data_IF_820527668445
#
_entry.id   IF_820527668445
#
_cell.length_a   1.000
_cell.length_b   1.000
_cell.length_c   1.000
_cell.angle_alpha   90.00
_cell.angle_beta   90.00
_cell.angle_gamma   90.00
#
_symmetry.space_group_name_H-M   'P 1'
#
loop_
_entity.id
_entity.type
_entity.pdbx_description
1 polymer ?
#
# COMPACT_ATOMS: atom_id res chain seq x y z
N UNK A 1 35.43 -37.73 -5.58
CA UNK A 1 34.13 -37.96 -5.61
C UNK A 1 33.23 -37.56 -4.60
N UNK A 2 33.52 -37.43 -3.26
CA UNK A 2 32.73 -36.85 -2.23
C UNK A 2 33.73 -35.51 -1.85
N UNK A 3 34.79 -35.70 -1.66
CA UNK A 3 35.66 -33.97 -2.02
C UNK A 3 34.92 -32.96 -3.12
N UNK A 4 34.44 -33.24 -3.90
CA UNK A 4 34.51 -32.72 -5.54
C UNK A 4 33.12 -31.52 -5.61
N UNK A 5 32.20 -32.77 -5.27
CA UNK A 5 30.61 -32.27 -4.51
C UNK A 5 30.64 -31.49 -3.62
N UNK A 6 31.38 -31.36 -2.48
CA UNK A 6 31.49 -30.60 -1.20
C UNK A 6 32.40 -29.30 -1.67
N UNK A 7 33.40 -29.52 -2.24
CA UNK A 7 34.15 -28.16 -2.89
C UNK A 7 32.74 -27.25 -3.83
N UNK A 8 32.24 -27.69 -4.47
CA UNK A 8 30.98 -27.34 -5.48
C UNK A 8 30.23 -26.67 -4.46
N UNK A 9 29.61 -27.20 -3.47
CA UNK A 9 28.83 -26.52 -2.43
C UNK A 9 29.29 -25.54 -1.34
N UNK A 10 30.27 -25.94 -1.53
CA UNK A 10 31.12 -24.55 -0.78
C UNK A 10 31.51 -23.01 -1.43
N UNK A 11 31.54 -23.41 -2.68
CA UNK A 11 31.02 -22.04 -3.78
C UNK A 11 29.86 -21.28 -4.02
N UNK A 12 28.93 -22.66 -4.22
CA UNK A 12 27.74 -22.13 -3.76
C UNK A 12 27.62 -20.98 -2.42
N UNK A 13 27.80 -21.97 -1.72
CA UNK A 13 27.29 -21.07 -0.28
C UNK A 13 28.53 -19.82 0.05
N UNK A 14 29.49 -19.76 -0.53
CA UNK A 14 29.71 -18.41 -0.64
C UNK A 14 29.97 -17.31 -1.26
N UNK A 15 28.35 -17.80 -2.49
CA UNK A 15 27.91 -16.51 -3.01
C UNK A 15 26.12 -16.47 -2.62
N UNK A 16 26.06 -17.22 -1.88
CA UNK A 16 24.71 -16.57 -0.71
C UNK A 16 24.65 -15.40 0.05
N UNK A 17 23.66 -14.88 0.51
CA UNK A 17 23.08 -13.90 0.84
C UNK A 17 24.30 -12.60 1.68
N UNK A 18 24.69 -12.90 2.46
CA UNK A 18 26.10 -11.80 3.63
C UNK A 18 27.17 -12.14 2.50
N UNK A 19 27.31 -13.38 1.93
CA UNK A 19 28.45 -13.45 1.06
C UNK A 19 28.50 -13.08 -0.29
N UNK A 20 26.89 -12.95 -0.71
CA UNK A 20 27.38 -12.58 -2.14
C UNK A 20 27.65 -10.89 -2.57
N UNK A 21 28.53 -10.35 -3.24
CA UNK A 21 29.16 -9.37 -3.80
C UNK A 21 28.77 -9.38 -5.19
N UNK A 22 28.26 -9.88 -5.87
CA UNK A 22 28.18 -9.92 -7.00
C UNK A 22 26.54 -9.83 -7.15
N UNK A 23 25.63 -8.51 -7.97
CA UNK A 23 24.57 -8.38 -7.77
C UNK A 23 23.99 -7.94 -9.66
N UNK A 24 24.82 -8.22 -10.72
CA UNK A 24 24.78 -7.97 -11.77
C UNK A 24 23.70 -9.31 -12.13
N UNK A 25 22.67 -8.69 -12.81
CA UNK A 25 21.99 -9.77 -13.13
C UNK A 25 22.45 -10.09 -14.97
N UNK A 26 21.96 -11.15 -15.15
CA UNK A 26 22.19 -11.48 -16.83
C UNK A 26 21.47 -10.61 -17.84
N UNK A 27 22.04 -10.45 -18.80
CA UNK A 27 21.77 -9.09 -19.80
C UNK A 27 20.41 -9.58 -20.35
N UNK A 28 19.93 -10.83 -20.18
CA UNK A 28 18.65 -11.82 -20.70
C UNK A 28 17.49 -11.70 -19.54
N UNK A 29 17.90 -11.08 -18.47
CA UNK A 29 17.00 -11.48 -17.28
C UNK A 29 16.37 -10.06 -17.61
N UNK A 30 14.64 -10.77 -17.78
CA UNK A 30 13.33 -9.67 -17.38
C UNK A 30 12.58 -9.74 -16.57
N UNK A 31 12.89 -8.63 -15.86
CA UNK A 31 11.98 -8.88 -14.30
C UNK A 31 10.13 -8.57 -15.09
N UNK A 32 9.44 -9.57 -14.50
CA UNK A 32 8.09 -9.74 -15.08
C UNK A 32 6.96 -9.32 -13.40
N UNK A 33 6.67 -8.40 -13.69
CA UNK A 33 5.58 -7.93 -12.76
C UNK A 33 4.13 -8.08 -12.95
N UNK A 34 3.16 -8.61 -12.29
CA UNK A 34 2.13 -9.62 -11.90
C UNK A 34 1.30 -8.67 -11.32
N UNK A 35 -0.24 -8.76 -11.27
CA UNK A 35 -0.93 -8.35 -10.25
C UNK A 35 -0.79 -9.39 -8.78
N UNK A 36 -0.50 -10.35 -8.99
CA UNK A 36 -0.46 -11.24 -7.86
C UNK A 36 0.62 -11.54 -7.57
N UNK A 37 2.22 -10.89 -8.52
CA UNK A 37 3.47 -11.10 -7.88
C UNK A 37 3.50 -9.82 -6.92
N UNK A 38 2.83 -8.28 -7.51
CA UNK A 38 3.22 -7.62 -6.73
C UNK A 38 2.22 -7.17 -5.51
N UNK A 39 1.08 -8.12 -5.64
CA UNK A 39 0.21 -8.52 -4.35
C UNK A 39 1.12 -9.07 -3.08
N UNK A 40 1.67 -10.60 -3.62
CA UNK A 40 2.54 -11.19 -2.86
C UNK A 40 3.85 -10.17 -1.82
N UNK A 41 4.73 -9.29 -3.31
CA UNK A 41 5.48 -8.53 -2.91
C UNK A 41 5.15 -7.17 -2.08
N UNK A 42 3.80 -7.05 -1.93
CA UNK A 42 3.22 -5.70 -0.93
C UNK A 42 2.88 -6.74 0.28
N UNK A 43 2.32 -8.04 0.43
CA UNK A 43 2.06 -8.26 1.87
C UNK A 43 3.16 -8.85 2.72
N UNK A 44 5.16 -8.86 1.85
CA UNK A 44 5.91 -9.15 2.45
C UNK A 44 6.35 -7.38 2.95
N UNK A 45 6.70 -6.22 1.68
CA UNK A 45 7.39 -5.52 2.52
C UNK A 45 6.45 -3.98 2.16
N UNK A 46 5.38 -4.04 1.67
CA UNK A 46 4.24 -2.83 1.66
C UNK A 46 3.73 -2.75 3.29
N UNK A 47 3.82 -1.24 3.14
CA UNK A 47 3.19 -0.35 4.52
C UNK A 47 1.82 0.55 4.19
N UNK A 48 1.11 0.31 4.18
CA UNK A 48 -0.38 1.20 4.65
C UNK A 48 -0.42 1.67 6.06
N UNK A 49 -0.29 3.70 5.78
CA UNK A 49 -0.35 3.87 6.85
C UNK A 49 -1.07 5.78 6.49
N UNK A 50 -1.36 6.38 7.26
CA UNK A 50 -1.85 7.55 7.53
C UNK A 50 -0.50 8.42 8.36
N UNK A 51 -0.57 9.54 8.10
CA UNK A 51 0.93 10.39 8.37
C UNK A 51 0.04 11.07 9.88
N UNK A 52 0.89 12.15 10.74
CA UNK A 52 -0.17 13.69 11.24
C UNK A 52 -0.77 14.52 10.47
N UNK A 53 -0.04 14.60 9.10
CA UNK A 53 -0.93 15.61 8.54
C UNK A 53 -2.16 14.94 7.87
N UNK A 54 -2.70 13.56 8.30
CA UNK A 54 -3.84 13.17 7.84
C UNK A 54 -3.66 12.68 6.11
N UNK A 55 -2.53 12.47 5.62
CA UNK A 55 -2.25 12.24 4.37
C UNK A 55 -2.23 10.47 4.20
N UNK A 56 -2.91 10.03 3.34
CA UNK A 56 -3.09 8.44 3.38
C UNK A 56 -1.66 8.20 2.65
N UNK A 57 -1.20 7.06 2.80
CA UNK A 57 0.25 7.30 1.98
C UNK A 57 0.50 5.20 1.99
N UNK A 58 0.75 4.72 1.11
CA UNK A 58 1.29 3.53 0.68
C UNK A 58 2.86 3.57 0.34
N UNK A 59 3.51 2.90 0.71
CA UNK A 59 5.76 2.89 0.60
C UNK A 59 5.75 1.62 1.19
N UNK A 60 6.76 1.12 0.21
CA UNK A 60 7.97 -0.06 0.32
C UNK A 60 9.19 1.04 0.51
N UNK A 61 10.25 0.33 1.28
CA UNK A 61 11.72 0.34 1.40
C UNK A 61 12.31 -0.93 0.61
N UNK A 62 13.52 -0.88 -0.36
CA UNK A 62 14.22 -1.48 -0.80
C UNK A 62 15.62 -0.97 -0.88
N UNK A 63 16.71 -2.12 -0.53
CA UNK A 63 18.37 -1.92 -0.70
C UNK A 63 18.38 -1.01 -2.54
N UNK A 64 19.12 0.03 -2.79
CA UNK A 64 19.50 0.66 -3.94
C UNK A 64 20.19 -0.03 -4.61
N UNK A 65 20.36 -1.38 -4.50
CA UNK A 65 20.91 -2.47 -5.52
C UNK A 65 19.81 -2.78 -6.27
N UNK A 66 18.61 -2.76 -5.92
CA UNK A 66 17.04 -3.21 -6.09
C UNK A 66 16.82 -2.00 -6.69
N UNK A 67 17.37 -1.31 -7.06
CA UNK A 67 16.56 0.20 -7.80
C UNK A 67 15.90 -0.46 -9.51
N UNK A 68 16.56 -1.60 -9.95
CA UNK A 68 15.74 -1.82 -10.74
C UNK A 68 14.39 -2.78 -10.65
N UNK A 69 14.53 -3.35 -9.86
CA UNK A 69 12.70 -4.01 -9.50
C UNK A 69 11.95 -2.78 -8.88
N UNK A 70 12.44 -1.85 -8.91
CA UNK A 70 11.39 -0.94 -8.03
C UNK A 70 10.81 -0.17 -9.06
N UNK A 71 12.08 0.20 -10.41
CA UNK A 71 11.39 0.93 -11.64
C UNK A 71 10.31 0.24 -12.37
N UNK A 72 10.68 -1.56 -12.01
CA UNK A 72 9.65 -2.00 -12.91
C UNK A 72 7.97 -2.18 -12.25
N UNK A 73 7.96 -2.33 -11.16
CA UNK A 73 6.87 -1.79 -10.28
C UNK A 73 6.56 -0.95 -10.53
N UNK A 74 7.20 0.32 -10.03
CA UNK A 74 6.48 1.93 -10.29
C UNK A 74 6.20 1.63 -11.99
N UNK A 75 6.76 1.18 -13.05
CA UNK A 75 6.33 1.03 -14.53
C UNK A 75 5.05 0.31 -14.39
N UNK A 76 4.65 -0.63 -13.85
CA UNK A 76 3.49 -1.64 -13.51
C UNK A 76 2.51 -1.13 -13.18
N UNK A 77 2.43 -0.06 -12.06
CA UNK A 77 1.06 0.55 -11.56
C UNK A 77 1.04 1.67 -12.41
N UNK A 78 1.87 2.09 -12.86
CA UNK A 78 2.26 3.85 -14.25
C UNK A 78 0.62 3.07 -15.24
N UNK A 79 1.50 1.56 -15.62
CA UNK A 79 0.86 1.02 -17.06
C UNK A 79 -0.22 0.42 -16.79
N UNK A 80 -0.61 -0.04 -15.57
CA UNK A 80 -2.02 -1.18 -15.49
C UNK A 80 -3.15 -0.63 -15.55
N UNK A 81 -3.93 -0.90 -16.87
CA UNK A 81 -5.21 -0.58 -16.89
C UNK A 81 -6.04 -1.29 -15.99
N UNK A 82 -7.30 -0.89 -15.53
CA UNK A 82 -7.79 -1.09 -14.90
C UNK A 82 -9.55 -1.42 -15.80
N UNK A 83 -9.34 -2.78 -16.09
CA UNK A 83 -10.75 -3.08 -16.65
C UNK A 83 -11.72 -3.26 -16.04
N UNK A 84 -12.66 -2.25 -16.05
CA UNK A 84 -13.99 -2.34 -15.14
C UNK A 84 -14.87 -1.59 -16.22
N UNK A 85 -15.77 -2.42 -16.74
CA UNK A 85 -16.87 -1.75 -17.06
C UNK A 85 -17.61 -0.25 -16.75
N UNK A 86 -17.55 -0.12 -15.65
CA UNK A 86 -18.32 1.06 -14.72
C UNK A 86 -16.98 2.06 -14.17
N UNK A 87 -15.89 1.57 -14.48
CA UNK A 87 -14.88 2.72 -14.33
C UNK A 87 -14.01 3.40 -15.17
N UNK A 88 -14.52 4.23 -15.78
CA UNK A 88 -13.89 4.79 -16.64
C UNK A 88 -13.72 6.02 -16.59
N UNK A 89 -11.89 6.36 -16.55
CA UNK A 89 -11.36 7.52 -16.41
C UNK A 89 -10.79 7.86 -17.11
N UNK A 90 -10.78 9.20 -17.75
CA UNK A 90 -10.26 10.10 -18.82
C UNK A 90 -8.99 9.49 -18.99
N UNK A 91 -8.07 9.15 -19.49
CA UNK A 91 -6.99 9.15 -20.39
C UNK A 91 -5.46 10.58 -19.67
N UNK A 92 -6.84 11.62 -19.70
CA UNK A 92 -6.20 13.06 -19.49
C UNK A 92 -5.80 12.88 -17.63
N UNK A 93 -6.93 12.81 -17.43
CA UNK A 93 -6.59 12.46 -15.90
C UNK A 93 -5.69 11.74 -15.07
N UNK A 94 -5.84 10.06 -15.84
CA UNK A 94 -4.48 9.64 -15.30
C UNK A 94 -3.51 9.89 -15.68
N UNK A 95 -3.08 10.91 -16.75
CA UNK A 95 -1.98 10.94 -17.02
C UNK A 95 -1.38 12.33 -15.92
N UNK A 96 -2.79 12.95 -15.75
CA UNK A 96 -2.51 14.28 -15.00
C UNK A 96 -1.80 13.36 -13.14
N UNK A 97 -2.70 12.69 -12.89
CA UNK A 97 -2.25 11.88 -11.71
C UNK A 97 -1.21 11.04 -11.76
N UNK A 98 -0.64 10.38 -12.76
CA UNK A 98 0.68 9.43 -12.65
C UNK A 98 1.50 10.35 -12.64
N UNK A 99 1.46 11.32 -13.51
CA UNK A 99 2.80 12.87 -13.55
C UNK A 99 2.90 13.20 -12.20
N UNK A 100 2.19 13.02 -10.83
CA UNK A 100 2.15 14.34 -9.82
C UNK A 100 2.62 13.44 -8.32
N UNK A 101 2.30 11.50 -8.67
CA UNK A 101 2.45 10.39 -7.86
C UNK A 101 3.56 9.48 -7.25
N UNK A 102 4.55 9.89 -7.81
CA UNK A 102 5.73 8.54 -7.42
C UNK A 102 7.40 9.24 -7.06
N UNK A 103 6.94 9.45 -5.73
CA UNK A 103 8.25 9.98 -4.75
C UNK A 103 9.22 9.15 -4.84
N UNK A 104 10.01 8.60 -5.57
CA UNK A 104 11.31 7.88 -6.21
C UNK A 104 12.21 8.75 -5.27
N UNK A 105 12.54 8.18 -4.11
CA UNK A 105 13.95 8.77 -3.17
C UNK A 105 14.63 7.52 -3.10
N UNK A 106 16.07 7.56 -3.48
CA UNK A 106 17.37 7.38 -2.62
C UNK A 106 17.69 7.95 -1.86
N UNK A 107 17.61 7.11 -0.66
CA UNK A 107 18.35 7.67 0.73
C UNK A 107 19.89 7.12 0.40
N UNK A 108 20.40 8.01 1.17
CA UNK A 108 22.31 7.19 0.95
C UNK A 108 22.47 6.72 2.37
N UNK A 109 23.37 6.15 2.38
CA UNK A 109 23.86 4.86 3.39
C UNK A 109 23.73 5.93 4.63
N UNK A 110 23.20 5.43 5.66
CA UNK A 110 24.09 6.06 6.94
C UNK A 110 25.14 5.65 7.82
N UNK A 111 25.76 5.40 8.82
CA UNK A 111 26.87 4.49 9.61
C UNK A 111 26.17 2.97 9.69
N UNK A 112 25.27 3.04 9.93
CA UNK A 112 24.58 1.76 10.44
C UNK A 112 23.46 1.49 9.00
N UNK A 113 23.78 1.89 8.29
CA UNK A 113 22.74 1.36 7.30
C UNK A 113 22.89 1.27 5.71
N UNK A 114 22.91 0.33 4.64
CA UNK A 114 22.59 -0.21 3.35
C UNK A 114 22.28 1.74 2.82
N UNK A 115 22.34 2.17 1.67
CA UNK A 115 21.94 2.81 0.80
C UNK A 115 20.45 2.35 0.63
N UNK A 116 19.44 2.90 0.59
CA UNK A 116 18.17 2.67 -0.09
C UNK A 116 17.12 2.97 -0.64
N UNK A 117 16.06 2.69 -1.60
CA UNK A 117 15.13 3.43 -2.92
C UNK A 117 14.22 2.83 -1.75
N UNK A 118 12.86 4.13 -1.70
CA UNK A 118 11.60 3.95 -1.60
C UNK A 118 11.15 4.29 -2.77
N UNK A 119 9.58 3.23 -2.60
CA UNK A 119 8.44 4.22 -3.59
C UNK A 119 7.26 4.67 -2.46
N UNK A 120 6.87 5.85 -2.78
CA UNK A 120 6.07 6.58 -1.56
C UNK A 120 4.86 7.40 -2.61
N UNK A 121 3.69 6.31 -2.62
CA UNK A 121 2.55 6.94 -2.64
C UNK A 121 1.63 7.78 -1.67
N UNK A 122 1.09 8.87 -1.70
CA UNK A 122 0.76 9.82 -0.95
C UNK A 122 -0.41 10.85 -1.81
N UNK A 123 -0.38 10.87 -2.71
CA UNK A 123 -2.14 11.37 -3.86
C UNK A 123 -2.76 10.19 -3.68
N UNK A 124 -3.98 11.33 -3.53
CA UNK A 124 -5.61 10.64 -2.81
C UNK A 124 -5.87 10.52 -3.41
N UNK A 125 -5.80 11.13 -5.06
CA UNK A 125 -6.67 10.93 -6.09
C UNK A 125 -5.83 9.45 -6.95
N UNK A 126 -4.77 9.15 -7.23
CA UNK A 126 -3.85 8.52 -7.29
C UNK A 126 -4.19 6.95 -6.51
N UNK A 127 -3.61 7.02 -5.16
CA UNK A 127 -5.04 6.14 -4.39
C UNK A 127 -5.75 5.54 -4.89
N UNK A 128 -6.81 6.35 -4.78
CA UNK A 128 -8.19 6.11 -4.64
C UNK A 128 -8.81 5.65 -6.13
N UNK A 129 -8.24 6.67 -7.12
CA UNK A 129 -8.65 5.80 -8.55
C UNK A 129 -7.80 5.08 -9.26
N UNK A 130 -6.89 4.72 -8.38
CA UNK A 130 -5.57 4.21 -9.43
C UNK A 130 -5.30 2.46 -8.86
N UNK A 131 -4.54 2.87 -7.14
CA UNK A 131 -4.13 1.94 -6.59
C UNK A 131 -4.93 1.37 -6.12
N UNK A 132 -5.94 1.56 -5.36
CA UNK A 132 -6.92 0.84 -4.60
C UNK A 132 -7.29 -0.11 -5.33
N UNK A 133 -8.03 -0.01 -6.67
CA UNK A 133 -8.72 -0.43 -7.87
C UNK A 133 -7.72 -2.09 -8.30
N UNK A 134 -6.68 -1.63 -8.80
CA UNK A 134 -5.59 -1.99 -8.93
C UNK A 134 -5.34 -3.68 -8.08
N UNK A 135 -5.40 -3.56 -6.06
CA UNK A 135 -5.49 -4.38 -5.62
C UNK A 135 -6.76 -5.11 -4.65
N UNK A 136 -7.67 -4.40 -5.13
CA UNK A 136 -9.30 -4.55 -4.95
C UNK A 136 -9.87 -5.71 -5.06
N UNK A 137 -9.20 -6.60 -6.78
CA UNK A 137 -9.88 -7.37 -7.10
C UNK A 137 -8.86 -8.68 -6.87
N UNK A 138 -7.86 -8.65 -5.80
CA UNK A 138 -7.03 -9.68 -5.82
C UNK A 138 -7.21 -9.99 -4.39
N UNK A 139 -7.10 -11.36 -3.99
CA UNK A 139 -7.35 -12.33 -3.09
C UNK A 139 -5.46 -12.14 -2.10
N UNK A 140 -5.90 -11.37 -1.00
CA UNK A 140 -5.10 -11.34 0.21
C UNK A 140 -4.87 -12.58 0.89
N UNK A 141 -3.19 -12.75 1.52
CA UNK A 141 -3.39 -13.88 2.21
C UNK A 141 -3.19 -13.50 4.02
N UNK A 142 -2.47 -12.54 4.08
CA UNK A 142 -2.42 -12.26 4.73
C UNK A 142 -2.83 -11.37 5.97
N UNK A 143 -2.59 -11.12 6.80
CA UNK A 143 -3.48 -10.25 7.98
C UNK A 143 -3.18 -8.57 7.35
N UNK A 144 -2.68 -8.30 5.96
CA UNK A 144 -2.26 -6.99 5.72
C UNK A 144 -3.25 -6.35 4.72
N UNK A 145 -4.38 -8.07 4.61
CA UNK A 145 -5.52 -7.63 4.17
C UNK A 145 -6.84 -6.66 5.12
N UNK A 146 -6.78 -6.90 6.65
CA UNK A 146 -7.46 -5.65 7.44
C UNK A 146 -6.86 -4.40 7.54
N UNK A 147 -5.45 -4.49 7.47
CA UNK A 147 -5.24 -2.78 6.91
C UNK A 147 -5.26 -2.71 5.70
N UNK A 148 -5.20 -3.28 5.07
CA UNK A 148 -5.35 -2.29 3.24
C UNK A 148 -7.32 -1.72 3.92
N UNK A 149 -7.84 -2.87 4.12
CA UNK A 149 -8.82 -2.53 4.56
C UNK A 149 -9.59 -0.96 5.18
N UNK A 150 -8.69 -1.16 6.03
CA UNK A 150 -9.07 -0.07 6.72
C UNK A 150 -8.39 1.25 6.21
N UNK A 151 -7.41 1.08 5.81
CA UNK A 151 -6.34 2.28 5.17
C UNK A 151 -7.55 2.43 3.54
N UNK A 152 -7.98 2.14 3.13
CA UNK A 152 -9.25 2.19 2.10
C UNK A 152 -9.96 3.12 2.84
N UNK A 153 -10.71 2.72 3.63
CA UNK A 153 -11.51 3.79 4.31
C UNK A 153 -11.23 4.97 4.62
N UNK A 154 -9.98 4.90 5.55
CA UNK A 154 -9.26 6.57 5.61
C UNK A 154 -9.10 7.00 4.58
N UNK A 155 -8.31 6.09 3.16
CA UNK A 155 -8.41 6.82 2.29
C UNK A 155 -9.65 7.61 1.16
N UNK A 156 -10.95 6.97 1.69
CA UNK A 156 -12.19 7.78 1.18
C UNK A 156 -12.79 8.53 1.97
N UNK A 157 -12.30 9.11 3.33
CA UNK A 157 -12.63 9.68 4.27
C UNK A 157 -11.73 11.43 4.00
N UNK A 158 -10.42 10.88 3.43
CA UNK A 158 -9.49 11.60 3.08
C UNK A 158 -10.25 12.31 1.81
N UNK A 159 -10.25 11.84 0.77
CA UNK A 159 -10.79 12.28 -0.39
C UNK A 159 -12.05 12.56 -0.64
N UNK A 160 -12.63 12.50 0.22
CA UNK A 160 -14.01 13.26 0.43
C UNK A 160 -14.04 14.35 1.28
N UNK A 161 -12.81 14.70 1.80
CA UNK A 161 -12.71 15.76 2.64
C UNK A 161 -12.76 15.56 4.26
N UNK A 162 -13.92 14.67 4.33
CA UNK A 162 -14.37 14.45 5.62
C UNK A 162 -13.13 14.43 7.06
N UNK A 163 -12.24 14.05 7.04
CA UNK A 163 -11.02 14.49 7.40
C UNK A 163 -10.70 15.75 7.55
N UNK A 164 -10.99 16.86 7.26
CA UNK A 164 -11.02 18.11 7.82
C UNK A 164 -12.12 18.32 8.77
N UNK A 165 -13.13 17.64 9.14
CA UNK A 165 -14.11 17.75 10.51
C UNK A 165 -13.47 16.98 11.92
N UNK A 166 -13.71 17.63 12.88
CA UNK A 166 -13.33 16.78 14.23
C UNK A 166 -13.50 15.66 14.54
N UNK A 167 -14.69 15.03 13.86
CA UNK A 167 -15.57 13.69 13.87
C UNK A 167 -14.22 12.45 13.05
N UNK A 168 -14.20 13.33 11.64
CA UNK A 168 -13.55 12.58 10.48
C UNK A 168 -11.85 12.28 11.10
N UNK A 169 -11.40 13.10 11.62
CA UNK A 169 -10.42 13.38 12.10
C UNK A 169 -10.22 12.03 13.01
N UNK A 170 -10.96 12.02 14.25
CA UNK A 170 -11.37 11.21 15.27
C UNK A 170 -11.17 9.36 15.06
N UNK A 171 -12.42 9.82 14.10
CA UNK A 171 -12.06 8.08 13.52
C UNK A 171 -11.43 7.56 12.62
N UNK A 172 -10.11 8.53 11.84
CA UNK A 172 -9.00 8.00 11.39
C UNK A 172 -7.93 7.64 12.24
N UNK A 173 -8.41 8.39 13.37
CA UNK A 173 -7.12 7.93 14.82
C UNK A 173 -7.45 7.23 15.00
N UNK A 174 -8.98 6.75 15.05
CA UNK A 174 -9.15 5.64 16.12
C UNK A 174 -9.02 4.04 15.21
N UNK A 175 -8.96 4.50 13.52
CA UNK A 175 -8.70 3.32 12.94
C UNK A 175 -7.22 3.03 12.87
N UNK A 176 -6.50 4.17 12.86
CA UNK A 176 -5.13 3.87 12.49
C UNK A 176 -4.20 3.03 13.98
N UNK A 177 -5.12 3.50 15.14
CA UNK A 177 -4.62 2.72 16.50
C UNK A 177 -5.18 0.86 16.52
N UNK A 178 -5.55 1.02 15.27
CA UNK A 178 -5.70 -0.97 15.51
C UNK A 178 -5.44 -1.41 14.32
N UNK A 179 -4.24 -1.18 13.23
CA UNK A 179 -4.27 -1.48 12.02
C UNK A 179 -2.34 -1.96 12.16
N UNK A 180 -1.90 -2.22 11.49
CA UNK A 180 -0.16 -2.69 11.55
C UNK A 180 0.04 -3.21 12.99
N UNK A 181 1.17 -3.03 13.36
CA UNK A 181 1.83 -3.38 14.34
C UNK A 181 0.86 -3.41 16.10
N UNK A 182 -0.35 -2.42 15.96
CA UNK A 182 -1.83 -2.42 17.12
C UNK A 182 -2.39 -3.40 16.80
N UNK A 183 -2.48 -4.23 15.69
CA UNK A 183 -3.47 -5.08 15.52
C UNK A 183 -2.77 -6.70 15.78
N UNK A 184 -1.90 -6.34 16.22
CA UNK A 184 -0.46 -8.04 16.16
C UNK A 184 -1.17 -8.59 17.54
N UNK A 185 -0.95 -9.56 18.19
CA UNK A 185 -1.38 -9.94 19.41
C UNK A 185 -0.43 -9.88 19.95
N UNK A 186 1.33 -9.43 19.57
CA UNK A 186 2.21 -9.30 21.03
C UNK A 186 2.27 -7.22 21.48
N UNK A 187 0.87 -6.58 20.58
CA UNK A 187 0.83 -5.37 21.27
C UNK A 187 0.27 -5.09 22.87
N UNK A 188 1.08 -4.80 23.32
CA UNK A 188 0.64 -4.74 24.93
C UNK A 188 0.23 -3.59 25.58
N UNK A 189 -0.47 -2.71 24.46
CA UNK A 189 -1.07 -1.24 24.56
C UNK A 189 -2.49 -1.28 25.11
N UNK A 190 -2.97 -0.72 26.05
CA UNK A 190 -4.26 -0.80 26.24
C UNK A 190 -5.13 -0.21 25.12
N UNK A 191 -5.98 -1.10 24.59
CA UNK A 191 -6.91 -0.99 23.16
C UNK A 191 -8.54 -0.05 24.34
N UNK A 192 -7.52 1.55 24.42
CA UNK A 192 -8.55 1.68 24.95
C UNK A 192 -9.84 3.10 23.78
N UNK A 193 -9.82 2.70 22.82
CA UNK A 193 -10.54 3.66 21.95
C UNK A 193 -11.48 2.56 21.09
N UNK A 194 -11.94 1.77 20.54
CA UNK A 194 -12.78 0.89 20.03
C UNK A 194 -13.44 2.40 19.32
N UNK A 195 -13.55 1.62 17.89
CA UNK A 195 -13.97 2.51 16.78
C UNK A 195 -15.86 2.27 17.28
N UNK A 196 -16.39 3.64 17.69
CA UNK A 196 -17.87 2.87 17.64
C UNK A 196 -18.85 3.25 16.54
N UNK A 197 -19.52 2.03 16.58
CA UNK A 197 -20.54 2.12 15.27
C UNK A 197 -21.09 3.87 14.76
N UNK A 198 -21.44 4.34 16.08
CA UNK A 198 -22.17 6.02 16.41
C UNK A 198 -21.40 7.02 15.26
N UNK A 199 -20.01 6.60 15.79
CA UNK A 199 -19.08 7.40 15.15
C UNK A 199 -18.99 7.24 13.88
N UNK A 200 -18.89 6.19 13.34
CA UNK A 200 -18.61 5.49 11.96
C UNK A 200 -20.09 6.12 10.98
N UNK A 201 -21.00 6.24 11.34
CA UNK A 201 -22.26 6.32 11.25
C UNK A 201 -22.54 7.71 11.07
N UNK A 202 -22.12 8.92 11.98
CA UNK A 202 -22.06 9.70 12.20
C UNK A 202 -21.42 10.79 11.26
N UNK A 203 -19.88 10.46 10.79
CA UNK A 203 -19.05 10.26 9.60
C UNK A 203 -19.34 10.19 8.10
N UNK A 204 -20.00 8.79 8.28
CA UNK A 204 -20.74 8.51 6.85
C UNK A 204 -21.90 9.24 6.52
N UNK A 205 -22.84 9.68 7.47
CA UNK A 205 -23.92 10.64 7.24
C UNK A 205 -23.57 12.50 6.84
N UNK A 206 -22.55 12.51 7.14
CA UNK A 206 -21.86 13.80 6.61
C UNK A 206 -21.72 14.25 5.03
N UNK A 207 -22.01 15.15 4.71
CA UNK A 207 -22.19 15.49 2.95
C UNK A 207 -20.65 15.47 3.04
N UNK A 208 -19.88 15.28 1.77
CA UNK A 208 -18.67 15.27 1.17
C UNK A 208 -18.50 16.82 1.26
N UNK A 209 -17.11 17.06 1.10
CA UNK A 209 -16.58 18.14 1.51
C UNK A 209 -15.97 18.59 0.71
N UNK A 210 -15.47 17.97 -0.40
CA UNK A 210 -14.56 17.83 -1.68
C UNK A 210 -15.76 17.59 -2.92
N UNK A 211 -16.03 18.53 -3.19
CA UNK A 211 -16.56 17.94 -4.58
C UNK A 211 -15.70 18.39 -5.97
N UNK A 212 -15.89 16.27 -6.18
CA UNK A 212 -15.30 15.93 -7.63
C UNK A 212 -16.31 15.75 -8.75
N UNK A 213 -15.74 16.91 -10.05
CA UNK A 213 -17.18 16.81 -10.57
C UNK A 213 -16.59 15.14 -11.80
N UNK A 214 -17.59 14.63 -12.04
CA UNK A 214 -17.02 13.53 -12.94
C UNK A 214 -16.41 12.18 -12.63
N UNK A 215 -17.39 11.06 -12.96
CA UNK A 215 -17.54 10.00 -13.21
C UNK A 215 -16.47 8.81 -12.26
N UNK A 216 -15.47 9.25 -11.07
CA UNK A 216 -14.95 8.40 -9.92
C UNK A 216 -15.82 8.08 -9.27
N UNK A 217 -16.99 8.71 -9.26
CA UNK A 217 -17.61 8.56 -7.56
C UNK A 217 -18.83 7.46 -7.38
N UNK A 218 -19.10 6.60 -8.73
CA UNK A 218 -20.12 5.87 -8.55
C UNK A 218 -20.00 4.24 -8.30
N UNK A 219 -18.70 3.59 -8.18
CA UNK A 219 -17.74 2.14 -7.62
C UNK A 219 -17.65 2.55 -6.66
N UNK A 220 -16.70 3.53 -6.17
CA UNK A 220 -16.23 3.46 -4.76
C UNK A 220 -16.96 3.36 -3.39
N UNK A 221 -18.21 3.88 -3.68
CA UNK A 221 -19.38 3.61 -2.64
C UNK A 221 -19.60 2.06 -2.24
N UNK A 222 -19.79 1.16 -3.40
CA UNK A 222 -20.02 -0.06 -3.34
C UNK A 222 -18.79 -0.65 -2.91
N UNK A 223 -17.49 -0.86 -3.55
CA UNK A 223 -16.35 -1.23 -1.88
C UNK A 223 -16.46 -0.29 -1.01
N UNK A 224 -16.65 0.45 -0.82
CA UNK A 224 -16.21 1.55 0.98
C UNK A 224 -17.71 0.67 1.91
N UNK A 225 -18.89 0.22 0.86
CA UNK A 225 -19.88 -0.23 1.60
C UNK A 225 -19.20 -2.15 2.04
N UNK A 226 -18.61 -2.78 1.45
CA UNK A 226 -17.54 -3.62 1.75
C UNK A 226 -16.69 -3.22 3.08
N UNK A 227 -16.01 -2.62 2.84
CA UNK A 227 -15.03 -2.28 4.00
C UNK A 227 -15.40 -1.52 5.54
N UNK A 228 -16.94 -1.02 5.13
CA UNK A 228 -17.25 -0.98 6.81
C UNK A 228 -18.21 -1.54 7.17
N UNK A 229 -18.42 -3.10 6.57
CA UNK A 229 -18.69 -4.45 7.37
C UNK A 229 -17.64 -5.45 7.40
N UNK A 230 -16.00 -4.75 6.69
CA UNK A 230 -15.10 -6.05 7.31
C UNK A 230 -14.85 -4.89 8.72
N UNK A 231 -14.97 -3.97 9.34
CA UNK A 231 -14.60 -2.61 10.00
C UNK A 231 -15.47 -3.40 11.27
N UNK A 232 -16.47 -3.85 11.00
CA UNK A 232 -17.22 -3.89 12.40
C UNK A 232 -17.56 -5.54 12.50
N UNK A 233 -16.37 -6.05 11.32
CA UNK A 233 -16.31 -7.70 11.95
C UNK A 233 -14.90 -7.71 12.85
N UNK A 234 -13.69 -6.85 12.37
CA UNK A 234 -12.64 -7.01 12.60
C UNK A 234 -12.11 -6.81 14.33
N UNK A 235 -13.57 -5.63 14.68
CA UNK A 235 -12.60 -5.58 16.19
C UNK A 235 -13.50 -5.94 17.24
N UNK A 236 -14.31 -6.81 17.31
CA UNK A 236 -14.77 -7.90 18.23
C UNK A 236 -13.55 -9.67 18.44
N UNK A 237 -12.61 -9.29 18.96
CA UNK A 237 -11.65 -10.62 18.90
C UNK A 237 -11.09 -10.03 19.88
#
# INVERSE_FOLDING_TARGET
>A
LKSDKLYLITQIKNNMNSKRVDFELPSSHTIRITPYWLLGFIEGEGSFFVNAQMRIIFSFTLTAIQAPLMNAIKLFIDSYSIDDAHFKISPQYLEIISQRTHLYAKRKSTVNSNPSIILHLGQVNFIVDKFIPLLSNLSFVTKKHKDFLDWCFMAYLIYTGKHTTKAGKDLIIKISKGMNNYRLSTFKGLYNELVLPSLINEVLRMDDIYVKWGLTYRLYYSFISKCTAFLHISWRF
#
